data_IF_464862478481
#
_entry.id   IF_464862478481
#
_cell.length_a   1.000
_cell.length_b   1.000
_cell.length_c   1.000
_cell.angle_alpha   90.00
_cell.angle_beta   90.00
_cell.angle_gamma   90.00
#
_symmetry.space_group_name_H-M   'P 1'
#
loop_
_entity.id
_entity.type
_entity.pdbx_description
1 polymer ?
#
# COMPACT_ATOMS: atom_id res chain seq x y z
N UNK A 1 -23.44 -53.30 -4.18
CA UNK A 1 -23.38 -52.24 -3.06
C UNK A 1 -23.18 -50.69 -3.80
N UNK A 2 -23.92 -50.17 -3.88
CA UNK A 2 -23.93 -48.23 -4.25
C UNK A 2 -23.01 -47.72 -3.66
N UNK A 3 -22.14 -46.81 -3.80
CA UNK A 3 -21.75 -45.86 -2.83
C UNK A 3 -22.54 -44.66 -2.73
N UNK A 4 -22.40 -44.22 -1.15
CA UNK A 4 -23.23 -43.41 -0.84
C UNK A 4 -23.39 -42.20 -0.68
N UNK A 5 -24.31 -41.18 -1.53
CA UNK A 5 -23.83 -39.53 -2.47
C UNK A 5 -23.53 -38.63 -1.22
N UNK A 6 -23.26 -39.23 0.28
CA UNK A 6 -22.90 -37.91 1.02
C UNK A 6 -21.48 -37.54 0.74
N UNK A 7 -20.07 -37.93 -0.03
CA UNK A 7 -19.08 -37.58 -0.20
C UNK A 7 -18.76 -36.33 -1.03
N UNK A 8 -20.02 -36.09 -2.61
CA UNK A 8 -19.25 -35.30 -3.33
C UNK A 8 -19.70 -33.91 -2.59
N UNK A 9 -20.53 -33.62 -1.74
CA UNK A 9 -21.05 -32.31 -1.34
C UNK A 9 -19.91 -31.29 -0.36
N UNK A 10 -19.01 -32.46 0.56
CA UNK A 10 -18.10 -31.65 1.44
C UNK A 10 -17.18 -31.56 0.16
N UNK A 11 -16.57 -32.38 -0.47
CA UNK A 11 -15.77 -32.32 -1.37
C UNK A 11 -15.58 -30.99 -2.71
N UNK A 12 -16.53 -30.71 -2.95
CA UNK A 12 -17.03 -29.96 -3.51
C UNK A 12 -16.88 -28.36 -3.05
N UNK A 13 -17.66 -28.28 -2.05
CA UNK A 13 -17.53 -27.21 -1.00
C UNK A 13 -15.71 -26.74 -0.67
N UNK A 14 -15.14 -27.88 -0.15
CA UNK A 14 -13.41 -27.92 0.19
C UNK A 14 -12.90 -27.05 -1.18
N UNK A 15 -12.96 -27.56 -2.11
CA UNK A 15 -12.46 -27.01 -3.55
C UNK A 15 -12.96 -25.86 -3.75
N UNK A 16 -14.14 -25.32 -3.49
CA UNK A 16 -14.65 -23.73 -4.02
C UNK A 16 -13.86 -22.87 -2.96
N UNK A 17 -13.65 -23.41 -1.61
CA UNK A 17 -12.52 -22.85 -0.52
C UNK A 17 -10.98 -22.41 -1.26
N UNK A 18 -10.99 -23.80 -1.32
CA UNK A 18 -9.23 -23.64 -1.85
C UNK A 18 -9.15 -22.51 -3.07
N UNK A 19 -9.90 -22.74 -3.82
CA UNK A 19 -9.93 -22.02 -5.01
C UNK A 19 -10.18 -20.41 -4.68
N UNK A 20 -11.36 -20.13 -4.36
CA UNK A 20 -11.45 -18.40 -3.88
C UNK A 20 -10.39 -18.09 -2.97
N UNK A 21 -9.67 -19.06 -1.98
CA UNK A 21 -8.31 -18.23 -1.11
C UNK A 21 -6.91 -18.60 -2.11
N UNK A 22 -6.91 -19.18 -3.33
CA UNK A 22 -5.65 -18.73 -4.03
C UNK A 22 -6.40 -18.01 -5.30
N UNK A 23 -6.93 -17.41 -5.26
CA UNK A 23 -7.54 -16.14 -5.97
C UNK A 23 -7.50 -15.09 -5.38
N UNK A 24 -7.85 -14.56 -4.03
CA UNK A 24 -7.46 -13.44 -2.80
C UNK A 24 -5.95 -13.47 -2.96
N UNK A 25 -5.29 -14.57 -2.58
CA UNK A 25 -3.43 -14.33 -2.55
C UNK A 25 -2.72 -14.11 -3.49
N UNK A 26 -3.60 -14.31 -5.24
CA UNK A 26 -2.78 -14.13 -6.16
C UNK A 26 -3.66 -12.64 -7.01
N UNK A 27 -4.18 -12.11 -6.24
CA UNK A 27 -4.93 -10.60 -6.28
C UNK A 27 -4.25 -9.83 -5.48
N UNK A 28 -3.91 -10.20 -3.97
CA UNK A 28 -3.13 -9.47 -3.25
C UNK A 28 -1.54 -9.32 -3.19
N UNK A 29 -1.11 -10.60 -3.61
CA UNK A 29 0.40 -10.17 -4.68
C UNK A 29 0.14 -9.74 -5.84
N UNK A 30 -0.41 -9.22 -6.29
CA UNK A 30 -0.56 -8.69 -7.79
C UNK A 30 -0.53 -6.95 -7.52
N UNK A 31 -1.69 -6.64 -6.14
CA UNK A 31 -1.64 -5.74 -5.25
C UNK A 31 -0.35 -5.03 -4.94
N UNK A 32 0.36 -5.86 -4.37
CA UNK A 32 1.72 -5.47 -3.78
C UNK A 32 2.97 -5.17 -4.76
N UNK A 33 2.93 -5.94 -5.76
CA UNK A 33 3.88 -5.99 -6.76
C UNK A 33 3.49 -4.54 -7.22
N UNK A 34 2.34 -4.06 -7.69
CA UNK A 34 1.98 -2.75 -8.45
C UNK A 34 2.46 -1.64 -7.80
N UNK A 35 1.95 -1.64 -6.66
CA UNK A 35 2.23 -0.76 -5.60
C UNK A 35 4.16 -0.49 -5.11
N UNK A 36 4.64 -1.60 -5.54
CA UNK A 36 5.88 -1.46 -4.79
C UNK A 36 6.75 -1.49 -6.27
N UNK A 37 6.42 -1.63 -7.51
CA UNK A 37 6.61 -1.40 -8.83
C UNK A 37 6.39 0.08 -8.80
N UNK A 38 5.63 0.92 -8.36
CA UNK A 38 4.81 1.96 -8.91
C UNK A 38 5.87 2.89 -7.96
N UNK A 39 6.29 2.78 -6.56
CA UNK A 39 6.66 3.24 -5.80
C UNK A 39 8.26 3.55 -5.84
N UNK A 40 8.86 2.22 -6.26
CA UNK A 40 10.26 2.28 -6.85
C UNK A 40 10.65 3.20 -8.29
N UNK A 41 9.79 3.23 -9.06
CA UNK A 41 9.74 3.97 -10.58
C UNK A 41 9.66 5.22 -10.11
N UNK A 42 9.02 5.42 -9.27
CA UNK A 42 8.45 7.07 -8.64
C UNK A 42 9.53 7.48 -8.30
N UNK A 43 9.85 6.78 -6.29
CA UNK A 43 11.20 7.02 -6.51
C UNK A 43 12.54 7.81 -7.24
N UNK A 44 12.64 6.71 -8.42
CA UNK A 44 13.90 7.15 -9.01
C UNK A 44 14.11 7.94 -10.12
N UNK A 45 12.71 7.99 -10.55
CA UNK A 45 12.32 8.86 -11.61
C UNK A 45 12.45 10.81 -11.48
N UNK A 46 11.56 10.66 -10.31
CA UNK A 46 11.55 11.94 -9.30
C UNK A 46 12.60 12.59 -8.56
N UNK A 47 12.95 11.26 -7.76
CA UNK A 47 14.69 11.35 -7.33
C UNK A 47 15.80 11.96 -7.71
N UNK A 48 15.60 11.33 -9.40
CA UNK A 48 16.75 11.63 -10.20
C UNK A 48 16.36 13.22 -11.01
N UNK A 49 15.15 14.07 -11.37
CA UNK A 49 15.16 15.18 -11.20
C UNK A 49 15.19 16.20 -10.40
N UNK A 50 14.88 15.89 -8.88
CA UNK A 50 14.91 16.52 -8.17
C UNK A 50 16.49 16.35 -7.83
N UNK A 51 17.63 15.96 -7.87
CA UNK A 51 19.05 15.92 -7.67
C UNK A 51 19.63 16.48 -8.93
N UNK A 52 19.08 16.58 -9.48
CA UNK A 52 19.53 17.34 -11.26
C UNK A 52 18.98 18.67 -10.54
N UNK A 53 17.63 19.10 -10.46
CA UNK A 53 17.36 20.41 -10.14
C UNK A 53 18.30 21.14 -9.11
N UNK A 54 18.76 19.93 -7.93
CA UNK A 54 19.49 20.84 -7.07
C UNK A 54 20.86 21.01 -7.25
N UNK A 55 21.29 20.33 -8.10
CA UNK A 55 22.95 20.48 -8.87
C UNK A 55 22.55 21.50 -9.89
N UNK A 56 21.61 21.55 -10.61
CA UNK A 56 21.66 22.91 -11.10
C UNK A 56 21.83 23.94 -10.58
N UNK A 57 20.93 24.35 -9.24
CA UNK A 57 20.31 25.45 -8.64
C UNK A 57 21.34 25.41 -7.36
N UNK A 58 22.41 24.59 -7.20
CA UNK A 58 23.35 24.87 -5.68
C UNK A 58 23.81 25.71 -4.95
N UNK A 59 24.29 26.88 -6.17
CA UNK A 59 25.06 28.06 -6.13
C UNK A 59 23.91 29.29 -5.49
N UNK A 60 22.42 28.99 -5.19
CA UNK A 60 21.51 29.99 -4.79
C UNK A 60 21.29 29.11 -3.38
N UNK A 61 22.19 28.37 -2.73
CA UNK A 61 21.86 27.87 -1.10
C UNK A 61 20.45 27.22 -1.09
N UNK A 62 19.92 26.57 -0.05
CA UNK A 62 19.12 25.48 -0.07
C UNK A 62 17.66 26.48 0.67
N UNK A 63 17.32 27.85 0.76
CA UNK A 63 16.41 27.93 0.49
C UNK A 63 16.03 28.73 -0.60
N UNK A 64 16.91 29.14 -1.53
CA UNK A 64 16.83 29.59 -2.85
C UNK A 64 16.64 28.91 -4.11
N UNK A 65 17.24 27.42 -3.64
CA UNK A 65 16.53 26.39 -4.29
C UNK A 65 15.15 26.20 -4.58
N UNK A 66 14.87 26.41 -2.99
CA UNK A 66 13.00 25.87 -3.15
C UNK A 66 12.55 27.14 -3.85
N UNK A 67 13.07 28.46 -3.88
CA UNK A 67 12.57 29.89 -4.30
C UNK A 67 12.43 29.80 -5.80
N UNK A 68 13.61 29.25 -6.25
CA UNK A 68 13.98 29.17 -8.04
C UNK A 68 12.57 28.05 -8.34
N UNK A 69 12.71 26.88 -7.67
CA UNK A 69 11.65 26.06 -8.03
C UNK A 69 10.35 26.26 -7.78
N UNK A 70 9.67 27.36 -6.53
CA UNK A 70 8.83 27.69 -6.59
C UNK A 70 8.39 28.24 -8.00
N UNK A 71 9.33 29.53 -8.44
CA UNK A 71 9.63 30.52 -9.94
C UNK A 71 9.14 29.61 -11.02
N UNK A 72 10.04 28.39 -10.89
CA UNK A 72 9.44 27.63 -12.46
C UNK A 72 8.51 26.86 -12.44
N UNK A 73 7.89 26.61 -11.13
CA UNK A 73 6.98 25.88 -11.30
C UNK A 73 5.19 26.59 -11.29
N UNK A 74 5.43 27.96 -11.28
CA UNK A 74 4.30 29.10 -11.41
C UNK A 74 4.19 29.85 -12.48
N UNK A 75 5.67 29.53 -13.51
CA UNK A 75 5.97 30.70 -13.99
C UNK A 75 4.95 30.75 -15.23
N UNK A 76 4.16 29.82 -15.81
CA UNK A 76 3.09 29.53 -16.59
C UNK A 76 1.70 29.62 -15.93
N UNK A 77 1.03 29.94 -16.54
CA UNK A 77 -0.74 29.82 -16.56
C UNK A 77 -1.31 27.80 -15.89
N UNK A 78 -0.39 27.08 -17.18
CA UNK A 78 -0.58 26.01 -17.49
C UNK A 78 0.11 25.08 -16.13
N UNK A 79 1.31 25.73 -16.24
CA UNK A 79 2.09 24.82 -14.84
C UNK A 79 1.86 25.46 -13.46
N UNK A 80 1.21 26.44 -12.72
CA UNK A 80 0.31 27.12 -11.86
C UNK A 80 -1.04 26.16 -11.62
N UNK A 81 -1.83 25.93 -12.36
CA UNK A 81 -3.14 24.98 -12.27
C UNK A 81 -2.06 23.49 -12.18
N UNK A 82 -1.21 22.89 -12.92
CA UNK A 82 -0.98 21.67 -12.33
C UNK A 82 -0.73 21.63 -11.01
N UNK A 83 0.21 22.39 -10.97
CA UNK A 83 0.86 22.70 -9.46
C UNK A 83 -0.37 22.80 -8.15
N UNK A 84 -1.29 23.60 -8.99
CA UNK A 84 -2.29 24.05 -7.66
C UNK A 84 -2.94 22.20 -7.59
N UNK A 85 -3.72 21.61 -8.63
CA UNK A 85 -4.02 20.28 -8.33
C UNK A 85 -2.89 19.53 -7.80
N UNK A 86 -2.06 19.03 -7.69
CA UNK A 86 -0.62 18.91 -7.29
C UNK A 86 -0.91 19.23 -5.66
N UNK A 87 -0.85 19.87 -5.36
CA UNK A 87 -0.99 20.44 -3.84
C UNK A 87 -2.62 19.97 -3.03
N UNK A 88 -3.36 19.98 -3.92
CA UNK A 88 -4.83 19.62 -3.29
C UNK A 88 -4.66 18.18 -3.61
N UNK A 89 -4.66 17.27 -4.33
CA UNK A 89 -3.92 15.62 -4.40
C UNK A 89 -2.99 15.25 -3.49
N UNK A 90 -2.35 16.05 -3.05
CA UNK A 90 -1.18 16.15 -1.59
C UNK A 90 -1.99 16.69 -0.48
N UNK A 91 -2.71 17.22 -0.25
CA UNK A 91 -3.25 17.36 0.91
C UNK A 91 -4.66 16.13 1.05
N UNK A 92 -5.60 15.92 0.00
CA UNK A 92 -6.33 14.57 -0.01
C UNK A 92 -5.98 13.43 0.44
N UNK A 93 -5.23 13.39 -0.94
CA UNK A 93 -4.15 12.07 -0.37
C UNK A 93 -3.08 12.13 0.92
N UNK A 94 -3.08 13.07 2.12
CA UNK A 94 -2.70 13.38 3.17
C UNK A 94 -3.50 13.21 4.49
N UNK A 95 -4.85 13.54 4.12
CA UNK A 95 -5.76 13.28 4.77
C UNK A 95 -6.33 11.41 4.83
N UNK A 96 -6.32 10.69 3.60
CA UNK A 96 -6.65 9.60 3.64
C UNK A 96 -5.21 8.50 4.26
N UNK A 97 -4.27 9.05 4.15
CA UNK A 97 -3.16 8.27 4.43
C UNK A 97 -3.09 8.32 6.58
N UNK A 98 -3.63 9.66 6.84
CA UNK A 98 -3.88 9.92 8.17
C UNK A 98 -5.21 9.05 8.81
N UNK A 99 -6.15 8.95 8.03
CA UNK A 99 -7.18 8.53 8.53
C UNK A 99 -7.15 7.02 8.50
N UNK A 100 -6.57 6.37 7.17
CA UNK A 100 -6.27 4.42 7.30
C UNK A 100 -5.11 4.41 7.88
N UNK A 101 -4.15 5.02 8.49
CA UNK A 101 -3.00 4.82 8.82
C UNK A 101 -3.48 4.97 10.89
N UNK A 102 -4.11 5.82 11.15
CA UNK A 102 -4.73 5.28 12.43
C UNK A 102 -5.45 4.24 12.72
N UNK A 103 -6.02 4.07 11.46
CA UNK A 103 -6.94 2.69 11.86
C UNK A 103 -6.03 1.37 11.67
N UNK A 104 -4.96 1.18 11.16
CA UNK A 104 -3.98 -0.07 11.05
C UNK A 104 -3.13 0.16 12.01
N UNK A 105 -3.11 1.56 12.49
CA UNK A 105 -2.11 1.60 13.94
C UNK A 105 -0.43 1.89 13.22
N UNK A 106 -0.32 2.26 12.13
CA UNK A 106 0.89 3.01 11.40
C UNK A 106 1.31 4.01 12.18
N UNK A 107 2.88 3.75 12.93
CA UNK A 107 3.58 5.16 13.42
C UNK A 107 4.02 5.94 12.59
N UNK A 108 4.54 5.78 11.82
CA UNK A 108 5.03 6.85 10.51
C UNK A 108 4.88 7.34 9.44
N UNK A 109 3.21 7.97 9.97
CA UNK A 109 2.42 8.23 8.69
C UNK A 109 3.17 9.52 8.54
N UNK A 110 4.24 10.56 9.36
CA UNK A 110 4.26 11.34 9.26
C UNK A 110 5.73 11.80 8.10
N UNK A 111 6.25 10.59 7.96
CA UNK A 111 7.30 10.56 7.65
C UNK A 111 6.92 10.33 5.96
N UNK A 112 5.75 10.14 5.36
CA UNK A 112 5.28 9.81 4.24
C UNK A 112 4.51 11.39 3.93
N UNK A 113 4.29 11.89 4.79
CA UNK A 113 3.63 13.31 4.37
C UNK A 113 4.48 14.54 4.43
N UNK A 114 5.63 14.34 5.21
CA UNK A 114 6.56 15.17 4.84
C UNK A 114 7.71 15.09 3.85
N UNK A 115 7.88 13.55 3.76
CA UNK A 115 8.63 12.80 2.56
C UNK A 115 7.68 12.70 0.94
N UNK A 116 6.52 13.40 1.12
CA UNK A 116 5.73 13.55 -0.33
C UNK A 116 6.15 14.68 -1.01
N UNK A 117 6.62 16.15 -0.59
CA UNK A 117 7.32 17.24 -1.16
C UNK A 117 8.67 17.03 -1.55
N UNK A 118 9.32 16.01 -0.91
CA UNK A 118 10.97 15.26 -1.23
C UNK A 118 10.50 14.19 -1.85
N UNK A 119 10.15 13.18 -1.92
CA UNK A 119 9.72 11.97 -2.44
C UNK A 119 9.11 11.68 -3.60
N UNK A 120 8.46 12.55 -4.10
CA UNK A 120 6.87 12.51 -5.14
C UNK A 120 6.04 12.07 -4.51
N UNK A 121 4.79 12.26 -4.56
CA UNK A 121 3.55 11.96 -4.41
C UNK A 121 3.26 10.20 -4.41
N UNK A 122 3.78 10.33 -5.58
CA UNK A 122 3.46 8.50 -6.34
C UNK A 122 4.42 7.38 -5.91
N UNK A 123 5.17 8.20 -5.01
CA UNK A 123 6.31 7.16 -4.83
C UNK A 123 5.84 7.00 -3.01
N UNK A 124 5.26 8.30 -2.40
CA UNK A 124 4.96 7.79 -0.76
C UNK A 124 3.36 7.13 -0.44
N UNK A 125 2.16 7.35 -1.76
CA UNK A 125 1.34 6.70 -1.73
C UNK A 125 1.68 5.04 -2.67
N UNK A 126 2.42 4.77 -2.96
CA UNK A 126 2.46 3.54 -3.26
C UNK A 126 3.12 2.78 -2.43
N UNK A 127 4.05 3.38 -1.53
CA UNK A 127 5.01 3.18 -0.40
C UNK A 127 3.60 2.80 0.37
N UNK A 128 2.49 3.64 1.00
CA UNK A 128 1.68 3.35 1.86
C UNK A 128 1.17 2.30 1.66
N UNK A 129 0.21 2.32 0.15
CA UNK A 129 -0.44 1.21 -0.19
C UNK A 129 0.42 0.33 -0.28
N UNK A 130 1.38 -0.13 -0.03
CA UNK A 130 1.93 -1.68 -0.35
C UNK A 130 1.88 -1.77 1.48
N UNK A 131 2.22 -0.92 2.01
CA UNK A 131 1.90 -1.29 3.54
C UNK A 131 0.76 -1.60 4.91
N UNK A 132 -0.25 -1.05 3.52
CA UNK A 132 -1.66 -1.64 4.16
C UNK A 132 -1.92 -2.41 3.63
N UNK A 133 -1.41 -3.31 2.12
CA UNK A 133 -1.66 -4.57 1.56
C UNK A 133 -1.26 -5.31 2.73
N UNK A 134 0.17 -4.96 2.92
CA UNK A 134 0.71 -6.61 4.25
C UNK A 134 -0.22 -6.42 5.21
N UNK A 135 -0.37 -5.16 6.09
CA UNK A 135 -1.21 -5.15 7.31
C UNK A 135 -2.80 -5.89 7.18
N UNK A 136 -3.40 -5.56 6.21
CA UNK A 136 -4.66 -6.24 5.51
C UNK A 136 -4.83 -8.38 5.50
N UNK A 137 -3.49 -8.29 4.97
CA UNK A 137 -3.07 -9.75 4.90
C UNK A 137 -2.74 -10.27 6.21
N UNK A 138 -1.87 -10.13 6.95
CA UNK A 138 -1.87 -10.12 8.66
C UNK A 138 -2.89 -10.26 9.17
N UNK A 139 -3.74 -9.31 8.88
CA UNK A 139 -5.20 -9.35 9.58
C UNK A 139 -5.72 -10.64 9.53
N UNK A 140 -5.99 -10.74 8.15
CA UNK A 140 -6.71 -11.80 7.61
C UNK A 140 -6.19 -13.59 7.88
N UNK A 141 -4.85 -13.46 8.15
CA UNK A 141 -3.99 -14.78 9.25
C UNK A 141 -4.52 -15.13 10.60
N UNK A 142 -5.29 -14.31 11.28
CA UNK A 142 -5.49 -14.56 12.63
C UNK A 142 -6.22 -15.38 13.11
N UNK A 143 -7.42 -15.58 12.35
CA UNK A 143 -8.68 -16.72 12.53
C UNK A 143 -8.68 -17.78 12.06
N UNK A 144 -7.47 -18.82 12.17
CA UNK A 144 -7.03 -20.27 11.26
C UNK A 144 -7.09 -21.12 12.38
N UNK A 145 -6.21 -19.89 13.51
CA UNK A 145 -5.60 -20.61 14.59
C UNK A 145 -6.81 -21.56 15.96
N UNK A 146 -7.83 -20.99 15.88
CA UNK A 146 -8.49 -21.45 17.21
C UNK A 146 -9.82 -22.27 16.94
N UNK A 147 -9.50 -23.65 16.34
CA UNK A 147 -10.11 -25.12 15.79
C UNK A 147 -10.05 -25.61 17.63
N UNK A 148 -10.63 -25.43 18.37
CA UNK A 148 -10.58 -26.62 19.29
C UNK A 148 -10.98 -28.03 19.03
N UNK A 149 -9.44 -28.75 18.95
CA UNK A 149 -9.70 -30.05 18.22
C UNK A 149 -10.42 -30.95 18.79
N UNK A 150 -11.00 -31.88 18.07
CA UNK A 150 -11.96 -32.84 17.90
C UNK A 150 -11.98 -33.37 19.62
N UNK A 151 -12.38 -33.20 20.64
CA UNK A 151 -12.28 -33.69 21.89
C UNK A 151 -11.97 -35.04 21.63
N UNK A 152 -10.79 -35.82 22.09
CA UNK A 152 -10.78 -37.80 22.16
C UNK A 152 -11.73 -37.64 22.76
N UNK A 153 -13.19 -38.35 22.77
CA UNK A 153 -13.37 -39.50 23.47
C UNK A 153 -12.92 -40.21 24.33
N UNK A 154 -12.43 -39.95 25.26
CA UNK A 154 -11.87 -40.94 26.60
C UNK A 154 -12.92 -41.82 27.17
N UNK A 155 -13.10 -42.55 26.21
CA UNK A 155 -13.78 -44.05 26.64
C UNK A 155 -12.81 -44.70 27.22
N UNK A 156 -12.38 -44.97 27.95
CA UNK A 156 -11.93 -46.61 29.12
C UNK A 156 -11.52 -45.57 30.47
N UNK A 157 -11.99 -46.72 31.05
CA UNK A 157 -11.75 -47.41 32.17
C UNK A 157 -11.76 -46.21 33.58
N UNK A 158 -13.08 -46.62 34.62
CA UNK A 158 -12.70 -47.72 36.03
C UNK A 158 -14.33 -47.32 36.22
#
# INVERSE_FOLDING_TARGET
MTPRPADRSTTSAGRNKAMRLREVQGRDRALCVLYGTTALVGCCVMGAMAVAFVVGHADSGPTGVVTDFLGDATANLASRFVYADLVLTWAALGAYMIVEGRRFGIRHIWAYIVGAPLLALIASYGLFMLVRQLRIADAGGGDDGERPGPVRETAEKR
#
